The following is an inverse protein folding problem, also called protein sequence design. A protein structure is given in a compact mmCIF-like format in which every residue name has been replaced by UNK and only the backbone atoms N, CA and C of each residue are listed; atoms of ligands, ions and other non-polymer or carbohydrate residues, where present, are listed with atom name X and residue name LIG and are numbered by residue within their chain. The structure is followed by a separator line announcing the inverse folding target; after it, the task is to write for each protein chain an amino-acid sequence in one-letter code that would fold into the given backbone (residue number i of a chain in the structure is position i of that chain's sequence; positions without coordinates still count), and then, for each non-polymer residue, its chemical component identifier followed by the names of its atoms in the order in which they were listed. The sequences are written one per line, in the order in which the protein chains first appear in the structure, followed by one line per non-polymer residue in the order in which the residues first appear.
data_IF_391423262981
#
_entry.id   IF_391423262981
#
_cell.length_a   1.000
_cell.length_b   1.000
_cell.length_c   1.000
_cell.angle_alpha   90.00
_cell.angle_beta   90.00
_cell.angle_gamma   90.00
#
_symmetry.space_group_name_H-M   'P 1'
#
loop_
_entity.id
_entity.type
_entity.pdbx_description
1 polymer ?
#
# COMPACT_ATOMS: atom_id res chain seq x y z
N UNK A 1 39.40 10.63 11.16
CA UNK A 1 38.17 10.09 10.20
C UNK A 1 38.20 10.26 8.86
N UNK A 2 38.96 11.00 8.34
CA UNK A 2 39.07 11.34 6.23
C UNK A 2 39.59 9.66 5.73
N UNK A 3 40.50 9.11 6.53
CA UNK A 3 41.34 7.86 6.15
C UNK A 3 40.05 6.51 6.14
N UNK A 4 39.43 6.58 7.35
CA UNK A 4 38.56 5.44 7.57
C UNK A 4 37.28 5.40 5.91
N UNK A 5 36.52 6.19 6.00
CA UNK A 5 35.92 6.30 4.85
C UNK A 5 36.43 5.83 3.40
N UNK A 6 37.26 6.19 3.02
CA UNK A 6 38.22 5.61 1.96
C UNK A 6 38.84 4.51 1.82
N UNK A 7 38.82 4.13 2.60
CA UNK A 7 38.87 2.23 3.23
C UNK A 7 37.81 1.28 2.50
N UNK A 8 36.90 2.04 3.49
CA UNK A 8 35.26 1.53 3.34
C UNK A 8 34.76 1.40 1.73
N UNK A 9 35.07 2.75 1.26
CA UNK A 9 34.97 2.67 -0.47
C UNK A 9 35.73 1.53 -1.36
N UNK A 10 37.18 1.50 -0.71
CA UNK A 10 37.77 0.69 -1.56
C UNK A 10 37.43 -1.15 -1.17
N UNK A 11 37.35 -1.28 -0.22
CA UNK A 11 36.63 -2.64 -0.04
C UNK A 11 35.54 -3.19 -0.59
N UNK A 12 34.34 -2.19 -0.99
CA UNK A 12 33.53 -1.98 -1.30
C UNK A 12 33.35 -2.25 -3.33
N UNK A 13 34.49 -1.40 -3.09
CA UNK A 13 35.04 -1.58 -4.66
C UNK A 13 35.67 -3.07 -5.26
N UNK A 14 36.43 -3.38 -4.58
CA UNK A 14 37.54 -4.74 -4.80
C UNK A 14 36.21 -6.16 -4.59
N UNK A 15 35.72 -6.12 -4.03
CA UNK A 15 34.05 -7.01 -4.10
C UNK A 15 33.34 -7.39 -4.76
N UNK A 16 33.32 -5.99 -5.83
CA UNK A 16 32.40 -5.91 -7.05
C UNK A 16 32.97 -6.54 -8.08
N UNK A 17 34.22 -6.21 -8.12
CA UNK A 17 35.56 -6.70 -9.71
C UNK A 17 35.73 -8.51 -9.02
N UNK A 18 36.10 -8.91 -7.91
CA UNK A 18 35.91 -10.43 -7.95
C UNK A 18 34.69 -11.58 -8.23
N UNK A 19 33.51 -10.68 -8.24
CA UNK A 19 32.42 -11.58 -8.46
C UNK A 19 31.87 -11.43 -10.03
N UNK A 20 32.82 -10.51 -10.90
CA UNK A 20 32.36 -10.16 -12.33
C UNK A 20 33.39 -10.94 -13.01
N UNK A 21 34.18 -12.23 -12.41
CA UNK A 21 35.35 -12.75 -12.91
C UNK A 21 35.15 -14.05 -13.10
N UNK A 22 33.85 -14.43 -12.00
CA UNK A 22 33.86 -15.69 -11.13
C UNK A 22 32.77 -17.08 -12.19
N UNK A 23 32.53 -16.74 -13.60
CA UNK A 23 31.42 -18.11 -14.39
C UNK A 23 32.31 -18.61 -15.33
N UNK A 24 33.53 -19.37 -14.57
CA UNK A 24 33.71 -20.63 -16.06
C UNK A 24 32.41 -21.55 -15.97
N UNK A 25 31.95 -21.89 -17.43
CA UNK A 25 31.26 -22.84 -17.83
C UNK A 25 32.00 -24.16 -17.53
N UNK A 26 31.45 -25.10 -18.10
CA UNK A 26 32.17 -26.64 -18.04
C UNK A 26 31.91 -26.88 -19.58
N UNK A 27 33.28 -27.87 -19.58
CA UNK A 27 33.70 -28.36 -20.92
C UNK A 27 32.78 -29.70 -21.28
N UNK A 28 32.33 -30.09 -22.43
CA UNK A 28 31.98 -31.34 -23.01
C UNK A 28 32.38 -30.71 -24.45
N UNK A 29 33.36 -31.94 -24.92
CA UNK A 29 33.86 -32.09 -26.18
C UNK A 29 33.00 -32.59 -27.48
N UNK A 30 33.44 -31.70 -28.65
CA UNK A 30 32.87 -32.00 -29.55
C UNK A 30 33.81 -32.59 -30.53
N UNK A 31 33.40 -33.95 -31.37
CA UNK A 31 34.39 -33.97 -32.65
C UNK A 31 33.43 -35.24 -33.35
N UNK A 32 32.64 -34.53 -34.58
CA UNK A 32 32.30 -35.67 -35.62
C UNK A 32 32.52 -34.44 -37.31
N UNK A 33 33.06 -34.89 -37.78
CA UNK A 33 33.33 -33.98 -39.29
C UNK A 33 32.03 -34.87 -40.03
N UNK A 34 32.12 -33.83 -41.26
CA UNK A 34 31.88 -33.85 -42.38
C UNK A 34 29.95 -34.51 -42.96
N UNK A 35 29.84 -33.83 -43.43
CA UNK A 35 29.04 -33.50 -45.04
C UNK A 35 28.41 -32.62 -45.64
N UNK A 36 28.29 -31.91 -46.51
CA UNK A 36 26.99 -31.14 -47.10
C UNK A 36 26.42 -31.93 -48.27
N UNK A 37 25.38 -31.22 -48.92
CA UNK A 37 24.26 -30.45 -48.66
C UNK A 37 22.91 -30.61 -49.77
N UNK A 38 21.75 -29.92 -49.53
CA UNK A 38 21.17 -28.81 -49.78
C UNK A 38 19.87 -28.60 -49.50
N UNK A 39 19.57 -27.24 -49.53
CA UNK A 39 18.14 -27.00 -49.95
C UNK A 39 16.93 -26.28 -48.82
N UNK A 40 16.48 -25.18 -49.35
CA UNK A 40 15.23 -24.32 -49.06
C UNK A 40 15.14 -23.78 -47.80
N UNK A 41 15.07 -22.16 -48.11
CA UNK A 41 14.60 -21.00 -47.15
C UNK A 41 13.02 -21.83 -46.88
N UNK A 42 13.03 -20.95 -45.34
CA UNK A 42 11.51 -21.07 -45.18
C UNK A 42 11.45 -19.94 -43.99
N UNK A 43 10.58 -18.94 -44.27
CA UNK A 43 10.59 -17.56 -43.44
C UNK A 43 8.43 -17.89 -42.86
N UNK A 44 8.19 -18.31 -41.64
CA UNK A 44 7.28 -17.94 -41.65
C UNK A 44 6.78 -16.92 -40.39
N UNK A 45 5.79 -16.31 -41.10
CA UNK A 45 4.62 -15.13 -40.51
C UNK A 45 4.14 -15.93 -40.15
N UNK A 46 3.23 -15.40 -38.67
CA UNK A 46 1.89 -15.22 -38.36
C UNK A 46 1.38 -16.61 -38.80
N UNK A 47 0.43 -17.10 -37.51
CA UNK A 47 -1.76 -17.16 -37.95
C UNK A 47 -2.68 -17.08 -36.72
N UNK A 48 -3.38 -15.89 -37.52
CA UNK A 48 -4.69 -15.60 -36.41
C UNK A 48 -5.22 -17.02 -36.96
N UNK A 49 -6.40 -17.05 -35.76
CA UNK A 49 -6.99 -17.90 -35.90
C UNK A 49 -8.29 -18.19 -34.38
N UNK A 50 -9.68 -17.65 -34.47
CA UNK A 50 -10.69 -17.56 -35.07
C UNK A 50 -11.51 -18.73 -35.38
N UNK A 51 -12.76 -18.76 -33.87
CA UNK A 51 -13.73 -19.53 -33.81
C UNK A 51 -14.59 -19.38 -32.79
N UNK A 52 -15.58 -19.13 -33.26
CA UNK A 52 -16.92 -18.67 -32.54
C UNK A 52 -18.09 -19.71 -32.80
N UNK A 53 -18.51 -20.34 -31.94
CA UNK A 53 -20.35 -20.70 -32.34
C UNK A 53 -21.26 -20.28 -30.92
N UNK A 54 -22.70 -20.12 -31.18
CA UNK A 54 -23.45 -19.48 -30.32
C UNK A 54 -24.60 -20.12 -29.65
N UNK A 55 -25.04 -20.50 -28.92
CA UNK A 55 -26.13 -19.49 -28.37
C UNK A 55 -27.38 -20.32 -27.47
N UNK A 56 -27.45 -19.82 -26.30
CA UNK A 56 -28.81 -19.44 -25.90
C UNK A 56 -29.14 -19.16 -24.48
N UNK A 57 -29.61 -18.14 -23.83
CA UNK A 57 -30.69 -17.69 -22.84
C UNK A 57 -29.89 -18.08 -21.52
N UNK A 58 -30.41 -16.83 -20.31
CA UNK A 58 -31.11 -15.80 -19.81
C UNK A 58 -30.66 -14.94 -18.78
N UNK A 59 -31.58 -13.63 -19.02
CA UNK A 59 -31.64 -12.63 -17.96
C UNK A 59 -30.24 -11.53 -18.23
N UNK A 60 -30.74 -10.70 -19.01
CA UNK A 60 -29.97 -9.42 -18.84
C UNK A 60 -30.08 -8.63 -17.64
N UNK A 61 -28.96 -7.75 -16.82
CA UNK A 61 -28.69 -6.83 -16.08
C UNK A 61 -28.25 -5.77 -16.73
N UNK A 62 -28.77 -5.25 -17.75
CA UNK A 62 -28.14 -3.87 -18.60
C UNK A 62 -26.99 -3.30 -17.38
N UNK A 63 -26.22 -3.31 -17.27
CA UNK A 63 -25.35 -1.97 -16.56
C UNK A 63 -24.67 -1.22 -17.80
N UNK A 64 -25.51 -0.07 -18.25
CA UNK A 64 -25.40 1.26 -19.29
C UNK A 64 -23.78 1.94 -19.20
N UNK A 65 -23.10 1.10 -19.91
CA UNK A 65 -21.70 2.00 -19.72
C UNK A 65 -21.81 3.16 -20.47
N UNK A 66 -22.10 4.28 -20.40
CA UNK A 66 -22.42 5.21 -21.24
C UNK A 66 -20.85 5.93 -21.12
N UNK A 67 -20.01 6.06 -21.79
CA UNK A 67 -18.82 6.62 -22.01
C UNK A 67 -19.14 8.07 -22.71
N UNK A 68 -19.17 8.64 -21.76
CA UNK A 68 -18.88 9.66 -21.71
C UNK A 68 -17.94 10.30 -22.01
N UNK A 69 -16.97 10.25 -22.94
CA UNK A 69 -15.98 11.23 -23.44
C UNK A 69 -15.70 12.87 -23.49
N UNK A 70 -15.39 13.96 -22.93
CA UNK A 70 -15.50 15.20 -22.68
C UNK A 70 -16.04 14.96 -21.06
N UNK A 71 -15.34 15.70 -20.52
CA UNK A 71 -15.35 17.25 -19.63
C UNK A 71 -14.04 17.11 -18.85
N UNK A 72 -13.61 17.58 -18.76
CA UNK A 72 -12.21 17.89 -17.97
C UNK A 72 -12.46 17.89 -15.72
N UNK A 73 -12.66 16.98 -15.63
CA UNK A 73 -12.70 16.97 -14.17
C UNK A 73 -10.96 16.83 -13.89
N UNK A 74 -10.39 18.06 -13.60
CA UNK A 74 -9.33 18.37 -13.45
C UNK A 74 -9.03 18.31 -12.17
N UNK A 75 -9.01 16.92 -11.66
CA UNK A 75 -8.78 16.73 -9.59
C UNK A 75 -7.29 17.33 -9.97
N UNK A 76 -7.48 18.63 -9.30
CA UNK A 76 -5.98 18.99 -8.57
C UNK A 76 -6.15 18.22 -7.21
N UNK A 77 -4.94 17.34 -7.26
CA UNK A 77 -3.99 16.77 -6.43
C UNK A 77 -3.45 18.32 -5.50
N UNK A 78 -4.28 18.99 -4.84
CA UNK A 78 -4.14 20.16 -4.38
C UNK A 78 -2.88 19.83 -3.40
N UNK A 79 -1.54 20.94 -3.77
CA UNK A 79 -0.68 21.09 -2.89
C UNK A 79 -0.92 20.65 -1.41
N UNK A 80 -1.42 21.20 -1.06
CA UNK A 80 -2.15 20.73 0.36
C UNK A 80 -1.94 19.71 1.57
N UNK A 81 -2.18 18.17 0.72
CA UNK A 81 -1.99 16.96 1.26
C UNK A 81 -0.76 16.63 1.41
N UNK A 82 0.46 17.10 0.67
CA UNK A 82 2.20 16.90 0.72
C UNK A 82 2.71 18.26 1.03
N UNK A 83 2.49 19.28 1.62
CA UNK A 83 3.27 20.49 2.15
C UNK A 83 2.84 20.47 3.57
N UNK A 84 4.08 19.64 4.42
CA UNK A 84 4.26 20.76 5.39
C UNK A 84 4.70 22.28 4.47
N UNK A 85 4.14 22.90 4.34
CA UNK A 85 4.91 24.36 3.55
C UNK A 85 5.98 25.20 4.51
N UNK A 86 7.04 24.71 4.62
CA UNK A 86 8.28 25.37 5.08
C UNK A 86 8.07 26.82 4.87
N UNK A 87 7.36 27.46 3.85
CA UNK A 87 7.23 28.97 4.05
C UNK A 87 5.85 29.47 3.60
N UNK A 88 5.36 29.09 4.97
CA UNK A 88 4.59 30.47 5.15
C UNK A 88 4.20 31.12 6.39
N UNK A 89 4.30 32.28 6.77
CA UNK A 89 3.72 32.85 8.17
C UNK A 89 4.19 32.43 9.77
N UNK A 90 5.28 32.75 10.29
CA UNK A 90 5.22 32.37 11.65
C UNK A 90 4.25 33.18 12.44
N UNK A 91 2.40 32.65 12.01
CA UNK A 91 1.34 32.92 13.14
C UNK A 91 1.25 31.95 13.61
N UNK A 92 1.95 31.64 15.11
CA UNK A 92 1.65 30.33 16.08
C UNK A 92 0.58 29.70 15.90
N UNK A 93 -0.65 30.64 15.96
CA UNK A 93 -1.99 30.70 15.99
C UNK A 93 -2.53 29.99 15.26
N UNK A 94 -2.01 29.70 14.19
CA UNK A 94 -2.76 29.21 12.66
C UNK A 94 -2.42 27.87 12.48
N UNK A 95 -1.37 26.79 12.38
CA UNK A 95 -0.70 25.93 11.83
C UNK A 95 -1.38 24.67 12.98
N UNK A 96 -2.28 25.15 14.02
CA UNK A 96 -2.10 23.92 15.12
C UNK A 96 -3.99 23.85 14.79
N UNK A 97 -4.52 25.32 14.37
CA UNK A 97 -5.96 25.27 13.94
C UNK A 97 -6.47 24.93 12.57
N UNK A 98 -5.30 25.07 11.99
CA UNK A 98 -4.93 24.54 10.24
C UNK A 98 -5.37 22.91 10.33
N UNK A 99 -4.41 22.02 11.29
CA UNK A 99 -4.19 20.66 11.49
C UNK A 99 -5.51 19.96 12.20
N UNK A 100 -5.97 20.91 13.17
CA UNK A 100 -7.42 20.34 13.84
C UNK A 100 -8.24 20.45 13.33
N UNK A 101 -8.58 21.32 12.31
CA UNK A 101 -9.42 21.50 10.67
C UNK A 101 -9.43 20.75 10.08
N UNK A 102 -8.04 20.35 9.17
CA UNK A 102 -7.86 19.24 8.62
C UNK A 102 -8.00 17.44 9.28
N UNK A 103 -7.93 17.61 10.20
CA UNK A 103 -7.95 16.17 11.27
C UNK A 103 -9.30 16.18 11.93
N UNK A 104 -10.25 17.28 11.75
CA UNK A 104 -11.77 17.24 11.82
C UNK A 104 -12.24 16.50 10.58
N UNK A 105 -11.76 17.31 9.86
CA UNK A 105 -12.50 16.66 8.11
C UNK A 105 -12.11 15.25 7.94
N UNK A 106 -11.00 15.11 8.49
CA UNK A 106 -10.58 13.20 8.25
C UNK A 106 -11.86 12.40 8.56
N UNK A 107 -11.84 11.30 8.03
CA UNK A 107 -13.04 9.94 7.87
C UNK A 107 -12.33 9.88 9.41
N UNK A 108 -14.18 8.83 9.31
CA UNK A 108 -14.29 7.97 10.52
C UNK A 108 -13.15 7.43 10.95
N UNK A 109 -13.27 6.25 10.05
CA UNK A 109 -12.64 5.63 10.27
C UNK A 109 -10.93 5.53 10.59
N UNK A 110 -10.62 6.34 9.24
CA UNK A 110 -8.89 6.93 9.29
C UNK A 110 -8.77 8.04 10.82
N UNK A 111 -9.11 8.35 11.04
CA UNK A 111 -9.45 9.39 11.96
C UNK A 111 -9.68 8.51 13.27
N UNK A 112 -10.45 7.48 13.72
CA UNK A 112 -10.20 6.45 14.72
C UNK A 112 -8.62 5.69 14.94
N UNK A 113 -8.34 5.05 13.32
CA UNK A 113 -6.96 4.26 13.45
C UNK A 113 -5.86 5.39 13.87
N UNK A 114 -5.99 6.77 13.20
CA UNK A 114 -5.05 7.75 14.13
C UNK A 114 -4.76 8.20 15.06
N UNK A 115 -6.00 8.55 15.57
CA UNK A 115 -5.90 8.31 17.43
C UNK A 115 -5.26 6.89 17.70
N UNK A 116 -5.81 5.72 17.51
CA UNK A 116 -5.81 5.05 18.35
C UNK A 116 -3.96 4.62 18.21
N UNK A 117 -3.15 4.47 16.80
CA UNK A 117 -1.85 4.62 17.18
C UNK A 117 -1.03 5.53 18.11
N UNK A 118 -1.50 7.31 17.99
CA UNK A 118 -1.36 8.15 18.21
C UNK A 118 -1.35 7.62 20.56
N UNK A 119 -2.04 7.59 20.66
CA UNK A 119 -2.64 7.24 22.14
C UNK A 119 -1.56 5.77 22.03
N UNK A 120 -1.60 4.75 21.48
CA UNK A 120 -0.89 3.41 21.74
C UNK A 120 0.75 3.60 21.97
N UNK A 121 0.98 4.46 21.21
CA UNK A 121 2.96 4.66 21.01
C UNK A 121 2.88 6.11 22.14
N UNK A 122 1.71 6.78 22.26
CA UNK A 122 2.48 7.65 23.98
C UNK A 122 2.32 7.04 24.79
N UNK A 123 1.46 5.94 25.11
CA UNK A 123 1.69 4.69 26.24
C UNK A 123 3.10 4.15 26.20
N UNK A 124 3.35 4.04 24.90
CA UNK A 124 4.79 3.13 24.69
C UNK A 124 5.86 4.13 25.10
N UNK A 125 5.74 5.61 24.73
CA UNK A 125 6.64 6.38 25.00
C UNK A 125 6.58 6.35 26.76
N UNK A 126 5.73 7.18 27.51
CA UNK A 126 5.64 6.93 28.80
C UNK A 126 6.23 6.07 29.53
N UNK A 127 5.90 4.62 29.35
CA UNK A 127 6.01 3.47 30.24
C UNK A 127 7.17 3.05 29.39
N UNK A 128 7.53 2.20 28.26
CA UNK A 128 8.44 1.73 27.62
C UNK A 128 9.84 2.39 27.23
N UNK A 129 10.10 3.36 27.30
CA UNK A 129 11.28 4.17 26.67
C UNK A 129 11.40 4.55 25.69
N UNK A 130 10.16 4.87 24.98
CA UNK A 130 9.93 5.00 23.31
C UNK A 130 9.81 3.12 22.49
N UNK A 131 9.59 2.55 22.92
CA UNK A 131 9.13 1.01 22.51
C UNK A 131 7.68 0.44 22.29
N UNK A 132 7.69 0.20 21.86
CA UNK A 132 5.67 -0.20 21.54
C UNK A 132 5.72 -1.28 22.69
N UNK A 133 4.45 -1.26 23.08
CA UNK A 133 4.21 -1.70 24.47
C UNK A 133 4.39 -3.41 24.08
N UNK A 134 4.71 -4.37 25.33
CA UNK A 134 4.91 -5.94 24.68
C UNK A 134 3.41 -7.04 24.85
N UNK A 135 2.91 -5.67 25.46
CA UNK A 135 1.43 -6.14 25.56
C UNK A 135 0.44 -6.67 24.21
N UNK A 136 0.94 -5.44 23.32
CA UNK A 136 0.16 -4.96 22.04
C UNK A 136 0.89 -5.39 21.10
N UNK A 137 2.13 -5.71 21.25
CA UNK A 137 3.06 -6.38 19.89
C UNK A 137 2.76 -8.18 19.94
N UNK A 138 2.64 -7.87 18.51
CA UNK A 138 2.26 -9.57 18.04
C UNK A 138 3.45 -10.42 18.32
N UNK A 139 2.17 -11.65 19.27
CA UNK A 139 3.33 -12.71 19.96
C UNK A 139 2.22 -14.23 19.86
N UNK A 140 3.01 -14.73 18.53
CA UNK A 140 2.11 -16.19 18.25
C UNK A 140 1.53 -17.47 19.35
N UNK A 141 2.77 -17.05 19.86
CA UNK A 141 2.47 -18.27 21.38
C UNK A 141 1.85 -17.42 22.52
N UNK A 142 1.66 -16.62 23.11
CA UNK A 142 0.37 -15.84 23.48
C UNK A 142 -0.74 -15.83 22.99
N UNK A 143 -0.57 -15.69 21.74
CA UNK A 143 -1.92 -15.51 21.10
C UNK A 143 -2.73 -16.80 20.90
N UNK A 144 -2.32 -17.66 20.50
CA UNK A 144 -2.81 -19.54 20.74
C UNK A 144 -3.00 -19.73 22.25
N UNK A 145 -2.10 -19.71 22.46
CA UNK A 145 -2.47 -20.39 23.91
C UNK A 145 -3.70 -19.60 24.96
N UNK A 146 -3.55 -18.28 24.97
CA UNK A 146 -4.32 -17.89 25.98
C UNK A 146 -5.34 -17.05 24.91
N UNK A 147 -5.72 -17.35 23.75
CA UNK A 147 -6.55 -16.39 23.30
C UNK A 147 -6.29 -14.84 23.25
N UNK A 148 -5.32 -14.24 23.38
CA UNK A 148 -5.42 -12.85 23.05
C UNK A 148 -5.80 -12.62 21.64
N UNK A 149 -6.89 -12.46 21.13
CA UNK A 149 -7.29 -12.21 20.30
C UNK A 149 -7.30 -10.71 19.78
N UNK A 150 -6.92 -9.88 20.19
CA UNK A 150 -7.01 -8.30 20.60
C UNK A 150 -5.18 -8.31 19.72
N UNK A 151 -4.21 -9.06 20.06
CA UNK A 151 -2.96 -9.30 19.37
C UNK A 151 -2.98 -8.47 17.97
N UNK A 152 -3.27 -9.40 17.16
CA UNK A 152 -3.31 -9.04 15.90
C UNK A 152 -3.63 -7.99 14.65
N UNK A 153 -4.96 -7.46 16.14
CA UNK A 153 -5.78 -5.81 15.84
C UNK A 153 -4.58 -4.87 16.08
N UNK A 154 -4.30 -4.89 17.40
CA UNK A 154 -3.21 -3.85 18.04
C UNK A 154 -2.32 -3.87 17.46
N UNK A 155 -1.28 -4.89 16.88
CA UNK A 155 0.22 -5.10 16.34
C UNK A 155 -0.10 -3.89 15.00
N UNK A 156 -1.02 -3.86 13.93
CA UNK A 156 -1.30 -2.61 12.89
C UNK A 156 -1.12 -1.28 13.45
N UNK A 157 -1.83 -1.13 15.18
CA UNK A 157 -0.82 0.46 15.62
C UNK A 157 -0.07 0.39 15.70
N UNK A 158 1.32 -0.35 15.40
CA UNK A 158 2.46 -0.24 15.76
C UNK A 158 3.15 0.75 14.21
N UNK A 159 3.25 1.86 14.22
CA UNK A 159 3.83 2.76 13.19
C UNK A 159 5.75 2.71 13.20
N UNK A 160 5.96 1.87 14.72
CA UNK A 160 7.31 2.31 15.49
C UNK A 160 7.82 3.56 16.21
N UNK A 161 9.00 3.40 16.77
CA UNK A 161 9.39 4.38 17.74
C UNK A 161 9.15 6.03 17.41
N UNK A 162 8.92 6.72 18.51
CA UNK A 162 8.57 8.29 18.32
C UNK A 162 9.79 8.50 17.64
N UNK A 163 10.09 9.41 16.51
CA UNK A 163 10.44 9.74 16.10
C UNK A 163 10.24 10.35 14.73
N UNK A 164 11.68 10.72 13.89
CA UNK A 164 11.06 10.96 12.03
C UNK A 164 10.53 9.96 11.37
N UNK A 165 10.48 8.72 11.71
CA UNK A 165 10.21 7.00 10.84
C UNK A 165 8.62 7.33 11.16
N UNK A 166 8.45 7.61 12.78
CA UNK A 166 6.87 7.68 13.05
C UNK A 166 5.87 8.53 12.36
N UNK A 167 6.56 9.80 12.49
CA UNK A 167 5.65 10.78 11.98
C UNK A 167 5.57 10.57 10.28
N UNK A 168 6.41 10.07 9.10
CA UNK A 168 6.79 10.27 7.96
C UNK A 168 5.43 8.63 7.63
N UNK A 169 5.53 7.86 8.96
CA UNK A 169 4.42 6.70 9.01
C UNK A 169 3.06 7.63 8.86
N UNK A 170 3.53 7.95 9.82
CA UNK A 170 1.75 8.75 10.10
C UNK A 170 1.21 9.28 8.82
N UNK A 171 1.66 10.55 8.43
CA UNK A 171 1.59 11.58 7.50
C UNK A 171 1.24 10.41 6.02
N UNK A 172 1.54 9.04 5.95
CA UNK A 172 1.65 8.36 4.19
C UNK A 172 0.24 7.48 4.99
N UNK A 173 0.40 6.83 6.33
CA UNK A 173 -1.01 6.23 6.63
C UNK A 173 -2.35 6.98 6.69
N UNK A 174 -1.88 8.68 6.74
CA UNK A 174 -3.15 9.27 6.81
C UNK A 174 -3.77 9.94 5.89
N UNK A 175 -2.67 10.40 4.77
CA UNK A 175 -2.53 10.76 3.08
C UNK A 175 -3.46 9.56 2.64
N UNK A 176 -3.03 8.66 2.32
CA UNK A 176 -3.73 7.54 2.03
C UNK A 176 -4.65 6.91 1.77
N UNK A 177 -4.62 6.25 3.76
CA UNK A 177 -6.11 6.06 4.32
C UNK A 177 -7.07 6.98 4.22
N UNK A 178 -7.00 7.69 4.39
CA UNK A 178 -8.24 8.77 4.32
C UNK A 178 -8.69 9.02 2.77
N UNK A 179 -7.82 9.73 1.61
CA UNK A 179 -8.05 9.36 0.30
C UNK A 179 -8.78 7.77 -0.24
N UNK A 180 -8.72 6.96 0.60
CA UNK A 180 -8.79 5.61 0.45
C UNK A 180 -10.54 5.51 0.43
N UNK A 181 -10.46 5.76 1.82
CA UNK A 181 -11.55 5.86 2.61
C UNK A 181 -12.79 6.60 2.13
N UNK A 182 -11.86 7.97 1.42
CA UNK A 182 -13.31 8.70 0.62
C UNK A 182 -13.66 8.24 -0.48
N UNK A 183 -13.00 7.28 -1.54
CA UNK A 183 -12.80 6.93 -2.77
C UNK A 183 -14.04 6.11 -2.47
N UNK A 184 -14.11 5.17 -1.39
CA UNK A 184 -15.27 4.14 -1.42
C UNK A 184 -16.60 4.48 -0.49
N UNK A 185 -16.68 6.08 -0.17
CA UNK A 185 -17.59 6.84 0.53
C UNK A 185 -18.88 6.32 -0.32
N UNK A 186 -19.56 5.67 -1.34
CA UNK A 186 -20.76 5.12 -2.08
C UNK A 186 -21.08 3.55 -1.41
N UNK A 187 -19.67 2.93 -1.03
CA UNK A 187 -20.25 1.88 -0.70
C UNK A 187 -18.64 1.16 0.56
N UNK A 188 -19.14 2.10 1.80
CA UNK A 188 -17.91 1.86 2.27
C UNK A 188 -17.29 0.71 3.07
N UNK A 189 -17.95 -0.41 2.88
CA UNK A 189 -17.98 -1.63 3.29
C UNK A 189 -17.42 -2.19 2.15
N UNK A 190 -16.59 -1.79 1.21
CA UNK A 190 -15.39 -2.30 0.22
C UNK A 190 -14.32 -1.92 0.89
N UNK A 191 -13.96 -0.65 1.27
CA UNK A 191 -12.78 -0.29 1.86
C UNK A 191 -12.56 -0.93 3.42
N UNK A 192 -14.02 -1.94 4.22
CA UNK A 192 -13.29 -2.19 4.98
C UNK A 192 -13.03 -3.68 5.18
N UNK A 193 -13.46 -4.68 4.20
CA UNK A 193 -12.89 -5.69 2.96
C UNK A 193 -11.42 -5.47 2.61
N UNK A 194 -11.39 -3.97 1.74
CA UNK A 194 -9.74 -3.99 1.80
C UNK A 194 -8.73 -3.91 2.81
N UNK A 195 -9.04 -3.57 3.86
CA UNK A 195 -8.30 -2.99 4.84
C UNK A 195 -8.34 -4.70 5.74
N UNK A 196 -9.46 -5.55 6.08
CA UNK A 196 -9.30 -6.52 6.66
C UNK A 196 -8.51 -7.47 5.46
N UNK A 197 -8.70 -7.73 4.37
CA UNK A 197 -7.52 -8.31 3.62
C UNK A 197 -6.30 -7.99 3.75
N UNK A 198 -5.70 -6.73 3.69
CA UNK A 198 -4.28 -6.12 4.14
C UNK A 198 -4.25 -6.73 5.07
N UNK A 199 -4.94 -7.17 6.37
CA UNK A 199 -4.58 -7.09 7.79
C UNK A 199 -4.40 -8.48 7.65
N UNK A 200 -5.68 -9.36 6.97
CA UNK A 200 -5.25 -10.90 7.18
C UNK A 200 -4.40 -11.46 6.26
N UNK A 201 -4.08 -10.86 5.30
CA UNK A 201 -2.51 -11.22 4.20
C UNK A 201 -1.18 -11.19 4.99
N UNK A 202 -1.25 -9.85 5.22
CA UNK A 202 0.20 -10.00 6.13
C UNK A 202 0.45 -10.71 7.56
N UNK A 203 -0.74 -10.80 8.48
CA UNK A 203 -0.64 -11.85 9.75
C UNK A 203 -0.87 -13.53 9.02
N UNK A 204 -1.08 -13.42 8.08
CA UNK A 204 -1.25 -14.78 7.38
C UNK A 204 0.33 -14.74 6.70
N UNK A 205 0.68 -14.08 5.66
CA UNK A 205 1.75 -14.56 4.80
C UNK A 205 2.96 -14.27 6.21
N UNK A 206 3.12 -13.32 6.86
CA UNK A 206 4.34 -13.25 7.85
C UNK A 206 4.38 -14.62 8.33
N UNK A 207 3.51 -15.47 9.04
CA UNK A 207 3.26 -16.35 10.07
C UNK A 207 3.78 -17.65 8.96
N UNK A 208 3.11 -17.35 7.78
CA UNK A 208 3.67 -18.86 6.93
C UNK A 208 5.20 -18.85 6.27
N UNK A 209 5.84 -17.24 6.57
CA UNK A 209 7.17 -17.14 5.96
C UNK A 209 7.93 -17.31 7.21
N UNK A 210 7.25 -17.95 8.22
CA UNK A 210 8.36 -17.35 9.50
C UNK A 210 8.96 -16.00 9.78
N UNK A 211 8.68 -14.65 9.26
CA UNK A 211 9.07 -13.78 9.47
C UNK A 211 8.50 -12.91 10.68
N UNK A 212 9.22 -11.82 11.75
CA UNK A 212 8.62 -11.87 12.71
C UNK A 212 8.21 -10.19 12.77
N UNK A 213 7.35 -9.66 12.45
CA UNK A 213 6.77 -8.23 11.54
C UNK A 213 7.25 -7.46 13.51
N UNK A 214 7.88 -6.51 12.90
CA UNK A 214 8.49 -5.43 13.58
C UNK A 214 7.48 -4.37 13.93
N UNK A 215 6.97 -3.69 12.66
CA UNK A 215 6.42 -2.52 12.10
C UNK A 215 5.60 -2.66 11.70
N UNK A 216 3.88 -3.86 11.98
CA UNK A 216 2.66 -3.79 11.26
C UNK A 216 2.18 -2.99 10.60
N UNK A 217 1.89 -1.57 11.79
CA UNK A 217 1.58 -0.27 10.91
C UNK A 217 2.35 -0.06 9.21
N UNK A 218 3.40 0.20 9.65
CA UNK A 218 4.62 0.43 8.59
C UNK A 218 4.06 0.17 7.55
N UNK A 219 4.11 -1.14 7.61
CA UNK A 219 4.04 -2.18 6.26
C UNK A 219 2.60 -2.14 5.68
N UNK A 220 1.72 -2.08 6.48
CA UNK A 220 -0.02 -1.45 5.91
C UNK A 220 0.22 0.06 5.12
N UNK A 221 0.84 0.69 5.65
CA UNK A 221 1.10 1.79 4.98
C UNK A 221 1.55 1.59 3.51
N UNK A 222 2.76 0.61 3.34
CA UNK A 222 3.00 0.02 2.28
C UNK A 222 1.61 -0.78 1.32
N UNK A 223 1.34 -1.18 1.69
CA UNK A 223 -0.32 -1.88 0.90
C UNK A 223 -0.84 -1.02 0.91
N UNK A 224 -0.99 0.19 1.40
CA UNK A 224 -2.18 1.42 1.01
C UNK A 224 -1.91 2.17 -0.15
N UNK A 225 -0.63 2.52 -0.17
CA UNK A 225 0.12 3.25 -1.11
C UNK A 225 -0.10 2.94 -2.67
N UNK A 226 0.61 1.24 -2.55
CA UNK A 226 -0.24 0.40 -3.35
C UNK A 226 -1.48 0.36 -4.33
N UNK A 227 -2.51 0.41 -3.26
CA UNK A 227 -3.63 0.43 -3.73
C UNK A 227 -4.31 1.63 -4.59
N UNK A 228 -3.55 2.17 -3.81
CA UNK A 228 -3.63 4.02 -4.19
C UNK A 228 -3.15 4.02 -5.28
N UNK A 229 -2.33 3.64 -5.48
CA UNK A 229 -1.47 4.17 -7.18
C UNK A 229 -2.06 3.32 -8.13
N UNK A 230 -2.69 2.09 -7.81
CA UNK A 230 -3.45 1.47 -8.91
C UNK A 230 -4.98 2.06 -8.99
N UNK A 231 -5.31 2.75 -8.27
CA UNK A 231 -6.27 3.50 -8.35
C UNK A 231 -6.33 4.60 -9.12
N UNK A 232 -5.03 5.74 -9.35
CA UNK A 232 -5.13 6.56 -10.18
C UNK A 232 -3.75 6.49 -11.08
N UNK A 233 -4.03 5.41 -11.61
CA UNK A 233 -3.05 5.08 -12.78
C UNK A 233 -2.98 5.94 -13.58
N UNK A 234 -1.71 6.56 -14.29
CA UNK A 234 -1.09 7.63 -15.21
C UNK A 234 -1.72 8.85 -14.20
N UNK A 235 -1.94 9.20 -13.13
CA UNK A 235 -1.60 10.54 -12.50
C UNK A 235 -0.22 10.38 -12.33
N UNK A 236 -0.14 12.05 -12.24
CA UNK A 236 1.44 12.44 -12.02
C UNK A 236 1.38 13.19 -10.21
N UNK A 237 2.33 12.66 -9.35
CA UNK A 237 1.91 13.09 -8.12
C UNK A 237 3.23 14.03 -8.00
N UNK A 238 3.10 14.90 -7.35
CA UNK A 238 4.93 16.04 -7.19
C UNK A 238 5.00 14.92 -5.92
N UNK A 239 6.46 14.68 -5.97
CA UNK A 239 7.10 14.23 -4.65
C UNK A 239 8.24 15.47 -3.95
N UNK A 240 7.88 15.78 -2.59
CA UNK A 240 8.41 16.77 -2.21
C UNK A 240 8.78 18.37 -2.75
N UNK A 241 7.69 18.45 -3.83
CA UNK A 241 8.08 19.53 -4.50
C UNK A 241 9.89 19.72 -5.26
N UNK A 242 10.15 18.58 -5.32
CA UNK A 242 11.47 17.89 -5.73
C UNK A 242 11.24 17.86 -7.22
N UNK A 243 10.44 16.57 -7.53
CA UNK A 243 10.18 16.42 -8.75
C UNK A 243 8.74 15.61 -8.80
N UNK A 244 8.16 15.27 -10.13
CA UNK A 244 6.78 14.81 -10.32
C UNK A 244 7.37 13.31 -11.15
N UNK A 245 6.64 12.81 -10.31
CA UNK A 245 6.53 11.19 -10.54
C UNK A 245 5.27 10.53 -10.76
N UNK A 246 5.32 9.71 -11.93
CA UNK A 246 3.96 8.85 -12.02
C UNK A 246 2.79 8.01 -10.15
N UNK A 247 2.11 8.22 -10.08
CA UNK A 247 1.09 7.53 -9.21
C UNK A 247 1.79 6.17 -8.68
N UNK A 248 2.13 5.10 -10.41
CA UNK A 248 2.22 3.76 -10.19
C UNK A 248 3.92 3.14 -9.45
N UNK A 249 4.76 4.60 -9.54
CA UNK A 249 5.73 4.35 -9.34
C UNK A 249 6.18 4.69 -7.32
N UNK A 250 5.38 5.26 -6.82
CA UNK A 250 4.97 5.64 -5.39
C UNK A 250 5.20 4.62 -4.33
N UNK A 251 4.88 3.21 -4.34
CA UNK A 251 5.34 2.14 -3.88
C UNK A 251 6.48 1.58 -4.07
N UNK A 252 7.33 1.99 -5.34
CA UNK A 252 8.73 2.21 -5.22
C UNK A 252 9.83 2.98 -4.70
N UNK A 253 9.07 4.14 -4.44
CA UNK A 253 10.13 5.39 -4.36
C UNK A 253 10.00 5.21 -2.56
N UNK A 254 9.10 4.81 -1.79
CA UNK A 254 8.43 4.59 -0.57
C UNK A 254 9.14 3.75 -0.09
N UNK A 255 9.49 2.54 -0.87
CA UNK A 255 10.53 1.19 -0.51
C UNK A 255 12.10 1.46 -0.58
N UNK A 256 12.27 2.42 -1.82
CA UNK A 256 13.60 2.76 -1.69
C UNK A 256 13.91 4.19 -0.42
N UNK A 257 12.94 4.60 -0.10
CA UNK A 257 13.16 5.23 1.23
C UNK A 257 13.38 4.58 2.62
N UNK A 258 12.56 4.08 2.73
CA UNK A 258 12.67 2.62 3.69
C UNK A 258 13.93 1.83 3.87
N UNK A 259 14.27 1.14 2.50
CA UNK A 259 16.07 0.95 2.20
C UNK A 259 17.18 2.14 2.55
N UNK A 260 17.37 3.16 2.15
CA UNK A 260 17.73 4.61 2.58
C UNK A 260 17.99 4.44 4.46
N UNK A 261 16.21 4.79 4.56
CA UNK A 261 16.68 5.22 6.12
C UNK A 261 17.09 3.76 7.31
N UNK A 262 16.56 2.51 6.65
CA UNK A 262 17.44 1.43 7.48
C UNK A 262 18.41 0.75 7.27
N UNK A 263 19.07 1.32 6.05
CA UNK A 263 20.08 0.26 5.48
C UNK A 263 19.89 -0.74 5.61
N UNK A 264 18.88 -1.56 5.55
CA UNK A 264 18.51 -3.25 4.91
C UNK A 264 17.43 -3.49 4.32
N UNK A 265 17.50 -4.32 3.35
CA UNK A 265 16.33 -4.55 2.31
C UNK A 265 14.96 -4.81 3.18
N UNK A 266 14.23 -3.76 3.08
CA UNK A 266 12.57 -3.77 3.70
C UNK A 266 12.07 -4.92 3.16
N UNK A 267 12.11 -6.43 3.53
CA UNK A 267 11.45 -7.49 2.66
C UNK A 267 10.11 -7.35 3.20
N UNK A 268 9.72 -7.13 4.43
CA UNK A 268 8.26 -6.89 4.94
C UNK A 268 7.16 -5.95 4.12
N UNK A 269 7.70 -4.77 3.72
CA UNK A 269 7.24 -3.64 2.70
C UNK A 269 6.77 -4.37 1.50
N UNK A 270 7.94 -4.99 0.92
CA UNK A 270 8.09 -5.71 -0.38
C UNK A 270 6.81 -6.67 -0.31
N UNK A 271 6.45 -7.54 0.89
CA UNK A 271 5.38 -8.32 0.92
C UNK A 271 4.21 -7.27 0.79
N UNK A 272 4.02 -6.13 1.88
CA UNK A 272 3.33 -4.91 1.58
C UNK A 272 2.55 -5.09 0.39
N UNK A 273 3.75 -4.61 -0.57
CA UNK A 273 3.71 -4.40 -2.22
C UNK A 273 2.74 -5.39 -3.24
N UNK A 274 3.50 -6.67 -2.40
CA UNK A 274 2.85 -8.15 -3.42
C UNK A 274 0.99 -8.45 -2.85
N UNK A 275 1.18 -8.24 -1.42
CA UNK A 275 -0.21 -8.64 -0.82
C UNK A 275 -1.82 -7.38 -1.41
N UNK A 276 -0.75 -5.79 -1.78
CA UNK A 276 -1.50 -5.06 -3.00
C UNK A 276 -1.89 -5.19 -3.81
N UNK A 277 -1.09 -5.72 -4.76
CA UNK A 277 -1.19 -6.53 -6.11
C UNK A 277 -2.10 -7.61 -5.81
N UNK A 278 -2.06 -8.88 -5.11
CA UNK A 278 -3.12 -9.63 -5.10
C UNK A 278 -4.35 -9.18 -5.05
N UNK A 279 -4.53 -8.29 -4.12
CA UNK A 279 -6.20 -7.61 -3.74
C UNK A 279 -6.40 -7.21 -4.64
N UNK A 280 -5.32 -5.75 -5.23
CA UNK A 280 -5.65 -5.59 -7.06
C UNK A 280 -6.34 -6.43 -7.93
N UNK A 281 -5.81 -7.69 -7.89
CA UNK A 281 -6.07 -8.73 -9.07
C UNK A 281 -7.38 -9.39 -8.59
N UNK A 282 -7.31 -9.65 -7.20
CA UNK A 282 -8.49 -10.28 -7.16
C UNK A 282 -9.52 -9.08 -7.00
N UNK A 283 -9.58 -8.23 -6.80
CA UNK A 283 -10.71 -6.92 -7.15
C UNK A 283 -11.21 -6.70 -8.33
N UNK A 284 -10.37 -6.78 -9.29
CA UNK A 284 -10.47 -6.44 -10.46
C UNK A 284 -11.33 -7.78 -11.12
N UNK A 285 -10.47 -9.15 -10.47
CA UNK A 285 -11.37 -10.22 -11.62
C UNK A 285 -12.64 -10.56 -10.62
N UNK A 286 -13.20 -10.18 -9.67
CA UNK A 286 -14.37 -10.11 -9.22
C UNK A 286 -14.53 -11.46 -8.35
N UNK A 287 -13.03 -12.19 -7.80
CA UNK A 287 -13.43 -12.93 -7.09
C UNK A 287 -13.08 -12.36 -5.49
N UNK A 288 -12.55 -11.32 -5.12
CA UNK A 288 -13.14 -11.02 -4.14
C UNK A 288 -14.27 -9.98 -3.92
N UNK A 289 -15.59 -10.49 -3.72
CA UNK A 289 -16.82 -9.87 -3.40
C UNK A 289 -16.82 -9.57 -2.09
N UNK A 290 -17.43 -8.18 -1.55
CA UNK A 290 -17.93 -7.74 -0.16
C UNK A 290 -18.77 -8.98 0.20
N UNK A 291 -18.84 -9.65 1.31
CA UNK A 291 -19.63 -10.55 1.80
C UNK A 291 -21.07 -9.78 1.81
N UNK A 292 -22.19 -10.66 1.56
CA UNK A 292 -23.81 -9.96 1.81
C UNK A 292 -24.30 -9.93 2.83
N UNK A 293 -23.62 -10.53 3.85
CA UNK A 293 -23.83 -10.45 5.45
C UNK A 293 -23.38 -8.97 5.80
N UNK A 294 -22.47 -8.45 5.17
CA UNK A 294 -22.12 -6.99 5.72
C UNK A 294 -22.92 -5.86 5.07
N UNK A 295 -23.19 -6.34 3.20
CA UNK A 295 -24.26 -5.45 3.10
C UNK A 295 -25.36 -5.04 3.11
N UNK A 296 -26.03 -6.21 3.86
CA UNK A 296 -27.20 -6.46 4.39
C UNK A 296 -27.04 -5.93 6.07
N UNK A 297 -26.36 -6.52 7.05
CA UNK A 297 -26.24 -5.13 7.96
C UNK A 297 -25.93 -3.79 7.67
N UNK A 298 -25.05 -3.41 6.67
CA UNK A 298 -24.95 -1.91 6.72
C UNK A 298 -26.41 -1.27 5.94
N UNK A 299 -27.20 -1.86 5.19
CA UNK A 299 -28.08 -1.48 4.95
C UNK A 299 -29.57 -1.74 5.47
N UNK A 300 -29.34 -2.34 6.60
CA UNK A 300 -30.04 -2.90 7.71
C UNK A 300 -30.79 -1.23 8.64
N UNK A 301 -31.66 -0.84 8.91
CA UNK A 301 -32.29 0.21 9.79
C UNK A 301 -31.79 0.24 11.23
N UNK A 302 -30.66 -0.52 11.91
CA UNK A 302 -29.92 -0.64 13.05
C UNK A 302 -29.69 0.74 13.31
N UNK A 303 -29.99 1.02 14.50
CA UNK A 303 -29.37 2.24 15.26
C UNK A 303 -27.52 2.41 15.10
N UNK A 304 -26.81 1.41 15.22
CA UNK A 304 -25.39 1.25 14.68
C UNK A 304 -25.35 1.68 12.77
N UNK A 305 -26.07 1.32 12.06
CA UNK A 305 -25.74 0.79 10.90
C UNK A 305 -25.92 2.18 10.40
N UNK A 306 -27.31 2.90 10.82
CA UNK A 306 -27.96 4.18 10.49
C UNK A 306 -26.86 5.70 10.73
N UNK A 307 -26.25 5.49 12.12
CA UNK A 307 -25.33 6.28 12.50
C UNK A 307 -24.12 5.92 11.97
N UNK A 308 -23.43 4.94 11.28
CA UNK A 308 -22.12 4.70 10.68
C UNK A 308 -23.12 5.81 9.27
N UNK A 309 -23.69 5.13 8.12
CA UNK A 309 -24.56 6.00 7.21
C UNK A 309 -24.37 7.30 7.54
N UNK A 310 -25.01 7.78 8.26
CA UNK A 310 -24.90 9.53 8.49
C UNK A 310 -23.56 9.29 8.41
N UNK A 311 -22.12 9.17 9.20
CA UNK A 311 -21.05 9.75 9.16
C UNK A 311 -20.40 9.49 7.71
N UNK A 312 -20.49 8.78 6.82
CA UNK A 312 -20.34 8.42 5.57
C UNK A 312 -20.90 9.51 4.35
N UNK A 313 -22.16 9.31 4.52
CA UNK A 313 -23.29 10.70 3.77
C UNK A 313 -22.67 11.70 3.69
N UNK A 314 -22.07 12.24 5.25
CA UNK A 314 -21.48 13.72 5.21
C UNK A 314 -20.23 13.90 4.28
N UNK A 315 -19.40 12.98 4.03
CA UNK A 315 -18.14 12.66 3.21
C UNK A 315 -18.83 13.26 1.92
N UNK A 316 -19.87 11.66 1.50
CA UNK A 316 -20.65 12.30 0.17
C UNK A 316 -21.12 14.20 -0.24
N UNK A 317 -21.83 14.49 1.06
CA UNK A 317 -22.06 15.95 0.36
C UNK A 317 -20.64 16.80 0.33
N UNK A 318 -19.77 16.39 1.30
CA UNK A 318 -18.53 17.47 1.04
C UNK A 318 -17.74 17.51 -0.26
N UNK A 319 -18.13 16.24 -1.03
CA UNK A 319 -17.63 16.35 -2.31
C UNK A 319 -18.51 16.58 -3.33
N UNK A 320 -19.70 16.69 -3.56
CA UNK A 320 -20.65 17.58 -4.07
C UNK A 320 -20.78 19.19 -4.02
N UNK A 321 -19.91 19.60 -2.93
CA UNK A 321 -20.01 20.88 -2.58
C UNK A 321 -18.39 21.26 -3.50
N UNK A 322 -17.72 20.70 -4.05
CA UNK A 322 -16.39 21.70 -4.54
C UNK A 322 -16.35 21.43 -6.14
#
# INVERSE_FOLDING_TARGET
MKNIITYSILSILLNITVVVNGTTAPSFHSSSLLTAPPSSTFVTKLSIRGGAILDSDDSEYDFDSDFSDDDDAFFDLNEEDFEISAEDDFNEDTSLSRFMEAFAKTPPFTKAYMTASFIATSVGYLTSKNDFPPLLQLNWKPTLTRLQLWRPITAFLNFGPLGLGYIMTCHFVWTYMATLERLNHAAPYDFWVMILFGCASMVAGYSCLGLSPRFLGHNLSTFLVYVWSRYHEGMEVNMFELFNTRAEMLPWFFLAQTFLLEGELPVLDLLGIVFGHIYHHYKTTHVLRTPTFLINWYNSDGVYSTAVREKYKKISSDFEMQ
#
